data_IF_813815336125
#
_entry.id   IF_813815336125
#
_cell.length_a   1.000
_cell.length_b   1.000
_cell.length_c   1.000
_cell.angle_alpha   90.00
_cell.angle_beta   90.00
_cell.angle_gamma   90.00
#
_symmetry.space_group_name_H-M   'P 1'
#
loop_
_entity.id
_entity.type
_entity.pdbx_description
1 polymer ?
#
# COMPACT_ATOMS: atom_id res chain seq x y z
N UNK A 1 0.27 17.56 11.32
CA UNK A 1 1.44 17.62 12.37
C UNK A 1 2.16 15.88 11.81
N UNK A 2 3.10 15.54 11.35
CA UNK A 2 3.51 14.58 11.15
C UNK A 2 4.64 14.27 12.16
N UNK A 3 4.18 13.08 13.12
CA UNK A 3 4.89 13.15 13.89
C UNK A 3 6.28 12.13 13.70
N UNK A 4 7.33 11.98 13.61
CA UNK A 4 8.02 10.90 13.77
C UNK A 4 8.33 10.16 14.81
N UNK A 5 8.33 8.57 14.55
CA UNK A 5 8.40 7.70 15.81
C UNK A 5 9.57 6.58 15.27
N UNK A 6 10.72 6.68 16.36
CA UNK A 6 11.86 5.85 16.01
C UNK A 6 11.19 4.65 16.84
N UNK A 7 11.55 3.40 15.83
CA UNK A 7 11.67 2.30 15.84
C UNK A 7 13.11 1.77 15.86
N UNK A 8 13.32 0.78 16.61
CA UNK A 8 14.50 0.63 17.10
C UNK A 8 14.44 -1.32 17.08
N UNK A 9 15.31 -1.78 16.26
CA UNK A 9 15.65 -2.98 15.53
C UNK A 9 16.84 -3.72 16.21
N UNK A 10 17.08 -4.61 16.70
CA UNK A 10 18.58 -5.22 16.76
C UNK A 10 19.24 -5.80 15.56
N UNK A 11 20.54 -5.31 15.10
CA UNK A 11 21.11 -6.07 14.49
C UNK A 11 22.35 -6.67 15.09
N UNK A 12 23.21 -7.45 14.16
CA UNK A 12 23.99 -7.92 14.13
C UNK A 12 25.33 -6.57 14.40
N UNK A 13 25.96 -7.15 15.29
CA UNK A 13 27.19 -5.88 15.63
C UNK A 13 28.22 -5.95 14.36
N UNK A 14 28.56 -7.00 13.69
CA UNK A 14 29.07 -6.78 12.31
C UNK A 14 28.45 -5.74 11.37
N UNK A 15 27.35 -5.96 11.42
CA UNK A 15 26.37 -5.00 10.18
C UNK A 15 26.65 -4.07 10.65
N UNK A 16 26.28 -3.43 11.46
CA UNK A 16 26.35 -2.28 12.10
C UNK A 16 27.76 -1.40 12.10
N UNK A 17 28.88 -2.05 12.18
CA UNK A 17 30.16 -1.93 11.89
C UNK A 17 30.36 -1.57 10.47
N UNK A 18 29.78 -2.68 9.68
CA UNK A 18 30.31 -2.41 8.17
C UNK A 18 29.64 -1.63 7.51
N UNK A 19 28.30 -1.21 7.71
CA UNK A 19 27.22 0.10 7.99
C UNK A 19 28.28 1.96 7.84
N UNK A 20 28.84 1.37 8.84
CA UNK A 20 29.80 2.77 9.54
C UNK A 20 30.81 2.91 8.88
N UNK A 21 31.11 1.69 8.61
CA UNK A 21 33.03 1.97 8.05
C UNK A 21 32.35 1.83 6.02
N UNK A 22 30.99 2.14 5.56
CA UNK A 22 31.04 2.25 4.13
C UNK A 22 30.09 4.05 4.38
N UNK A 23 29.94 4.11 4.90
CA UNK A 23 29.19 5.62 5.63
C UNK A 23 27.65 5.55 5.14
N UNK A 24 26.77 4.10 5.00
CA UNK A 24 25.90 4.03 4.64
C UNK A 24 24.79 4.35 5.32
N UNK A 25 24.02 4.98 4.86
CA UNK A 25 22.72 5.90 5.58
C UNK A 25 21.91 5.15 5.81
N UNK A 26 21.61 4.43 7.11
CA UNK A 26 20.57 3.33 7.92
C UNK A 26 18.87 3.98 7.55
N UNK A 27 18.99 5.33 7.98
CA UNK A 27 17.98 6.05 8.30
C UNK A 27 16.81 6.01 6.72
N UNK A 28 18.09 6.43 5.56
CA UNK A 28 17.16 6.67 4.64
C UNK A 28 16.90 4.87 3.64
N UNK A 29 18.01 4.11 3.82
CA UNK A 29 17.47 2.88 3.27
C UNK A 29 16.42 2.36 4.31
N UNK A 30 16.32 2.39 5.43
CA UNK A 30 15.13 2.14 6.23
C UNK A 30 13.70 2.36 5.71
N UNK A 31 13.57 3.82 5.49
CA UNK A 31 12.74 4.32 5.27
C UNK A 31 12.26 4.53 3.71
N UNK A 32 13.00 4.07 3.03
CA UNK A 32 12.68 3.57 1.28
C UNK A 32 12.59 2.26 1.12
N UNK A 33 12.53 1.12 2.50
CA UNK A 33 12.34 0.37 1.87
C UNK A 33 10.62 0.33 3.14
N UNK A 34 10.67 0.36 4.01
CA UNK A 34 9.40 0.44 5.05
C UNK A 34 8.49 1.06 4.14
N UNK A 35 8.65 2.54 3.52
CA UNK A 35 7.68 3.29 2.55
C UNK A 35 7.02 1.98 1.16
N UNK A 36 7.86 1.24 0.81
CA UNK A 36 7.56 0.37 -0.13
C UNK A 36 6.71 -0.90 0.26
N UNK A 37 7.31 -0.97 1.26
CA UNK A 37 6.48 -2.50 1.98
C UNK A 37 5.56 -2.50 2.28
N UNK A 38 4.76 -1.27 2.70
CA UNK A 38 3.36 -0.34 2.81
C UNK A 38 3.03 -0.45 1.65
N UNK A 39 3.23 0.43 0.66
CA UNK A 39 2.57 0.67 -0.59
C UNK A 39 2.42 -0.90 -1.30
N UNK A 40 3.19 -1.97 -1.39
CA UNK A 40 3.06 -2.83 -1.86
C UNK A 40 1.80 -3.91 -0.94
N UNK A 41 1.60 -3.49 0.49
CA UNK A 41 0.86 -3.88 1.49
C UNK A 41 -0.27 -3.81 0.75
N UNK A 42 -0.74 -1.87 0.96
CA UNK A 42 -1.92 -1.44 0.70
C UNK A 42 -2.32 -1.64 -0.93
N UNK A 43 -1.56 -2.06 -1.58
CA UNK A 43 -1.98 -2.09 -3.44
C UNK A 43 -2.50 -4.27 -3.21
N UNK A 44 -2.21 -4.63 -2.41
CA UNK A 44 -2.35 -5.83 -2.56
C UNK A 44 -3.86 -6.08 -1.16
N UNK A 45 -4.11 -5.10 -0.88
CA UNK A 45 -5.93 -5.34 0.52
C UNK A 45 -6.43 -4.55 -0.77
N UNK A 46 -6.04 -3.24 -1.64
CA UNK A 46 -6.78 -3.03 -2.95
C UNK A 46 -7.45 -3.90 -3.87
N UNK A 47 -6.61 -5.30 -4.30
CA UNK A 47 -6.71 -5.96 -5.18
C UNK A 47 -7.60 -6.98 -4.62
N UNK A 48 -7.58 -7.50 -2.91
CA UNK A 48 -8.47 -9.05 -2.10
C UNK A 48 -9.57 -7.44 -2.60
N UNK A 49 -9.82 -6.47 -1.93
CA UNK A 49 -11.23 -5.61 -1.87
C UNK A 49 -11.82 -5.65 -3.04
N UNK A 50 -11.05 -5.76 -4.35
CA UNK A 50 -11.91 -5.73 -5.51
C UNK A 50 -11.78 -6.57 -6.49
N UNK A 51 -11.77 -8.02 -5.62
CA UNK A 51 -11.65 -9.47 -6.13
C UNK A 51 -13.18 -9.84 -5.46
N UNK A 52 -12.86 -9.24 -4.53
CA UNK A 52 -14.27 -9.78 -3.53
C UNK A 52 -15.78 -9.10 -4.13
N UNK A 53 -15.11 -7.95 -4.74
CA UNK A 53 -16.31 -6.81 -5.34
C UNK A 53 -17.14 -7.75 -6.83
N UNK A 54 -15.84 -8.19 -7.23
CA UNK A 54 -16.18 -8.88 -8.78
C UNK A 54 -17.09 -10.08 -8.81
N UNK A 55 -17.05 -10.69 -7.49
CA UNK A 55 -18.16 -11.52 -7.55
C UNK A 55 -19.50 -11.30 -7.41
N UNK A 56 -19.73 -10.09 -6.54
CA UNK A 56 -20.90 -9.05 -6.41
C UNK A 56 -21.44 -8.78 -7.89
N UNK A 57 -20.46 -8.05 -8.39
CA UNK A 57 -20.66 -7.17 -9.52
C UNK A 57 -20.84 -8.18 -10.70
N UNK A 58 -20.15 -9.30 -11.18
CA UNK A 58 -20.75 -10.08 -11.93
C UNK A 58 -21.61 -10.79 -11.73
N UNK A 59 -22.87 -10.45 -10.90
CA UNK A 59 -24.44 -10.65 -11.24
C UNK A 59 -24.75 -9.98 -11.47
N UNK A 60 -24.61 -8.74 -12.36
CA UNK A 60 -25.38 -7.34 -12.56
C UNK A 60 -24.96 -7.68 -14.34
N UNK A 61 -26.20 -7.86 -14.90
CA UNK A 61 -26.00 -7.26 -16.40
C UNK A 61 -25.28 -5.73 -16.93
N UNK A 62 -25.07 -6.24 -18.04
CA UNK A 62 -24.48 -4.61 -18.93
C UNK A 62 -25.46 -3.77 -19.18
N UNK A 63 -26.95 -4.17 -18.98
CA UNK A 63 -28.09 -3.52 -19.68
C UNK A 63 -28.59 -2.64 -17.66
N UNK A 64 -28.36 -3.40 -16.86
CA UNK A 64 -28.12 -2.76 -15.33
C UNK A 64 -27.21 -1.92 -14.95
N UNK A 65 -26.10 -2.23 -15.22
CA UNK A 65 -24.96 -1.45 -15.22
C UNK A 65 -25.15 -0.18 -15.90
N UNK A 66 -25.30 -0.35 -16.76
CA UNK A 66 -26.62 1.37 -17.86
C UNK A 66 -26.98 2.18 -17.53
N UNK A 67 -27.93 1.62 -17.12
CA UNK A 67 -29.41 2.10 -16.49
C UNK A 67 -28.97 2.47 -15.29
N UNK A 68 -28.04 2.20 -14.09
CA UNK A 68 -27.46 2.80 -13.09
C UNK A 68 -26.45 4.13 -13.16
N UNK A 69 -25.74 3.51 -13.94
CA UNK A 69 -24.69 4.75 -14.41
C UNK A 69 -25.49 5.95 -15.19
N UNK A 70 -26.33 6.07 -15.84
CA UNK A 70 -27.47 7.12 -16.26
C UNK A 70 -27.87 7.65 -15.30
N UNK A 71 -29.00 6.72 -14.38
CA UNK A 71 -29.69 7.43 -13.13
C UNK A 71 -28.62 8.26 -12.11
N UNK A 72 -27.32 7.71 -12.08
CA UNK A 72 -26.41 8.19 -10.71
C UNK A 72 -26.06 9.45 -11.69
N UNK A 73 -25.82 9.38 -13.42
CA UNK A 73 -25.56 10.93 -14.46
C UNK A 73 -26.65 11.92 -13.64
N UNK A 74 -28.20 11.50 -13.92
CA UNK A 74 -28.68 12.27 -14.18
C UNK A 74 -29.48 12.96 -12.66
N UNK A 75 -29.22 12.03 -11.40
CA UNK A 75 -29.17 12.65 -10.30
C UNK A 75 -28.40 13.82 -9.34
N UNK A 76 -27.18 14.26 -10.44
CA UNK A 76 -26.38 15.31 -10.22
C UNK A 76 -26.58 16.09 -10.58
#
# INVERSE_FOLDING_TARGET
MGGLVTLSVKVPRELRDKLERYGVKVGEVVRAVLERAVREAELRDLERRVEGLREVLAKLGPREVASLIREDREAK
#
